data_IF_756360134943
#
_entry.id   IF_756360134943
#
_cell.length_a   1.000
_cell.length_b   1.000
_cell.length_c   1.000
_cell.angle_alpha   90.00
_cell.angle_beta   90.00
_cell.angle_gamma   90.00
#
_symmetry.space_group_name_H-M   'P 1'
#
loop_
_entity.id
_entity.type
_entity.pdbx_description
1 polymer ?
#
# COMPACT_ATOMS: atom_id res chain seq x y z
N UNK A 1 27.97 4.14 -17.75
CA UNK A 1 26.42 4.86 -17.13
C UNK A 1 25.45 3.63 -17.16
N UNK A 2 25.08 3.14 -16.03
CA UNK A 2 24.20 1.92 -16.53
C UNK A 2 23.23 2.89 -16.29
N UNK A 3 21.99 2.45 -17.54
CA UNK A 3 21.39 2.76 -17.90
C UNK A 3 20.30 2.65 -16.92
N UNK A 4 19.60 3.19 -16.00
CA UNK A 4 18.75 2.78 -15.15
C UNK A 4 17.08 1.72 -15.63
N UNK A 5 17.46 0.98 -15.69
CA UNK A 5 16.32 0.18 -16.10
C UNK A 5 15.35 0.11 -15.56
N UNK A 6 14.32 1.47 -15.26
CA UNK A 6 13.51 1.42 -14.63
C UNK A 6 12.13 0.62 -15.45
N UNK A 7 11.44 -0.06 -14.93
CA UNK A 7 9.69 -0.06 -15.50
C UNK A 7 9.05 1.25 -15.75
N UNK A 8 8.26 0.82 -17.63
CA UNK A 8 7.06 1.88 -18.01
C UNK A 8 6.44 2.20 -16.92
N UNK A 9 6.64 3.19 -16.08
CA UNK A 9 5.17 3.91 -15.36
C UNK A 9 3.56 3.59 -15.94
N UNK A 10 3.73 3.63 -17.54
CA UNK A 10 2.56 3.33 -17.52
C UNK A 10 1.97 2.17 -18.11
N UNK A 11 2.77 1.55 -17.85
CA UNK A 11 2.56 -0.25 -18.16
C UNK A 11 1.94 -0.81 -16.81
N UNK A 12 0.39 -1.31 -16.58
CA UNK A 12 0.03 -1.83 -15.55
C UNK A 12 0.14 -2.91 -15.02
N UNK A 13 0.96 -4.02 -16.06
CA UNK A 13 1.59 -4.98 -15.44
C UNK A 13 2.26 -5.03 -14.65
N UNK A 14 3.35 -3.74 -14.37
CA UNK A 14 4.76 -3.68 -13.64
C UNK A 14 4.35 -2.82 -12.43
N UNK A 15 3.95 -3.03 -11.60
CA UNK A 15 2.88 -2.53 -10.39
C UNK A 15 4.19 -2.60 -9.20
N UNK A 16 5.09 -3.82 -9.68
CA UNK A 16 6.29 -3.73 -8.71
C UNK A 16 7.44 -4.26 -9.95
N UNK A 17 8.94 -4.19 -9.36
CA UNK A 17 10.00 -3.98 -9.76
C UNK A 17 10.75 -4.99 -9.14
N UNK A 18 11.68 -5.78 -9.38
CA UNK A 18 13.25 -6.85 -8.34
C UNK A 18 12.30 -6.34 -6.96
N UNK A 19 10.97 -7.61 -6.92
CA UNK A 19 10.18 -7.45 -5.63
C UNK A 19 9.91 -5.99 -4.31
N UNK A 20 10.21 -5.31 -4.95
CA UNK A 20 9.53 -3.24 -4.46
C UNK A 20 8.73 -2.94 -5.39
N UNK A 21 7.57 -2.54 -4.78
CA UNK A 21 6.70 -1.47 -5.48
C UNK A 21 7.50 -0.87 -6.60
N UNK A 22 7.04 -0.70 -7.82
CA UNK A 22 7.78 0.20 -9.35
C UNK A 22 7.92 1.84 -8.45
N UNK A 23 6.89 2.01 -8.01
CA UNK A 23 6.67 3.54 -7.60
C UNK A 23 7.91 3.71 -6.51
N UNK A 24 8.46 2.95 -5.85
CA UNK A 24 9.53 3.28 -5.20
C UNK A 24 10.63 3.25 -5.57
N UNK A 25 10.77 2.58 -6.84
CA UNK A 25 11.79 3.05 -7.58
C UNK A 25 12.43 4.01 -8.16
N UNK A 26 11.60 4.25 -8.93
CA UNK A 26 10.99 5.79 -9.47
C UNK A 26 11.32 6.85 -8.18
N UNK A 27 10.95 6.70 -7.00
CA UNK A 27 10.96 7.69 -6.00
C UNK A 27 12.17 7.98 -6.02
N UNK A 28 13.50 6.42 -5.53
CA UNK A 28 14.96 7.03 -5.62
C UNK A 28 15.42 7.60 -6.30
N UNK A 29 14.67 7.32 -7.88
CA UNK A 29 15.62 7.80 -8.79
C UNK A 29 15.42 9.13 -9.17
N UNK A 30 14.34 9.89 -8.74
CA UNK A 30 14.26 10.85 -8.84
C UNK A 30 14.56 12.12 -7.61
N UNK A 31 14.66 11.13 -6.62
CA UNK A 31 15.30 11.53 -5.54
C UNK A 31 16.98 11.77 -5.24
N UNK A 32 17.78 11.35 -6.25
CA UNK A 32 18.84 10.79 -6.46
C UNK A 32 19.31 12.24 -7.12
N UNK A 33 20.63 12.75 -6.42
CA UNK A 33 21.23 13.55 -7.00
C UNK A 33 22.31 13.46 -7.86
N UNK A 34 22.23 12.45 -7.75
CA UNK A 34 23.16 11.43 -9.04
C UNK A 34 22.65 11.17 -10.69
N UNK A 35 20.70 11.42 -9.86
CA UNK A 35 20.23 11.44 -11.72
C UNK A 35 20.04 11.22 -12.83
N UNK A 36 19.99 10.60 -13.79
CA UNK A 36 20.38 11.34 -15.11
C UNK A 36 19.01 12.64 -15.48
N UNK A 37 19.06 12.71 -16.22
CA UNK A 37 18.55 14.05 -16.86
C UNK A 37 17.51 13.30 -17.59
N UNK A 38 16.10 14.36 -17.49
CA UNK A 38 15.19 13.73 -18.51
C UNK A 38 14.14 12.66 -17.89
N UNK A 39 14.26 12.78 -16.45
CA UNK A 39 13.24 11.50 -15.80
C UNK A 39 11.83 12.31 -15.80
N UNK A 40 10.89 11.71 -15.68
CA UNK A 40 10.05 11.76 -15.91
C UNK A 40 8.86 13.21 -14.34
N UNK A 41 8.69 13.87 -14.09
CA UNK A 41 8.75 14.72 -13.01
C UNK A 41 7.63 14.06 -11.95
N UNK A 42 8.16 14.20 -10.62
CA UNK A 42 7.52 13.85 -9.51
C UNK A 42 6.02 13.94 -9.43
N UNK A 43 5.65 15.06 -10.10
CA UNK A 43 4.00 15.26 -9.86
C UNK A 43 3.23 14.00 -10.78
N UNK A 44 4.32 13.63 -12.36
CA UNK A 44 3.37 12.98 -13.35
C UNK A 44 3.46 11.69 -13.02
N UNK A 45 4.71 11.47 -11.83
CA UNK A 45 5.16 9.74 -11.31
C UNK A 45 3.53 9.80 -9.90
N UNK A 46 3.55 10.52 -9.42
CA UNK A 46 2.41 10.59 -8.44
C UNK A 46 1.22 10.70 -8.89
N UNK A 47 0.88 11.07 -9.87
CA UNK A 47 -0.69 11.17 -10.84
C UNK A 47 -0.64 9.23 -11.34
N UNK A 48 0.67 9.00 -12.04
CA UNK A 48 0.47 7.82 -12.57
C UNK A 48 0.81 6.32 -11.32
N UNK A 49 1.14 6.68 -10.38
CA UNK A 49 0.96 5.73 -9.12
C UNK A 49 0.22 6.03 -8.21
N UNK A 50 0.64 6.99 -7.52
CA UNK A 50 0.14 7.47 -6.15
C UNK A 50 0.52 8.95 -5.80
N UNK A 51 -0.29 9.67 -4.99
CA UNK A 51 0.58 10.72 -3.93
C UNK A 51 0.95 10.44 -3.13
N UNK A 52 1.24 9.08 -2.24
CA UNK A 52 1.98 8.30 -0.82
C UNK A 52 2.52 7.58 -1.92
N UNK A 53 4.40 7.08 -1.52
CA UNK A 53 4.94 6.22 -1.61
C UNK A 53 4.67 4.85 -0.92
N UNK A 54 4.43 3.80 -1.64
CA UNK A 54 4.68 2.82 -0.82
C UNK A 54 5.54 2.22 -0.81
N UNK A 55 6.20 1.34 0.48
CA UNK A 55 6.96 0.51 0.89
C UNK A 55 6.75 -0.60 1.13
N UNK A 56 7.67 -2.00 1.25
CA UNK A 56 7.30 -3.25 1.54
C UNK A 56 6.77 -3.05 3.21
N UNK A 57 7.81 -2.27 4.18
CA UNK A 57 7.19 -1.94 5.73
C UNK A 57 5.86 -1.14 5.52
N UNK A 58 5.05 -0.77 4.94
CA UNK A 58 3.78 0.17 5.06
C UNK A 58 2.80 -1.00 4.53
N UNK A 59 3.46 -1.51 3.33
CA UNK A 59 2.19 -3.05 3.27
C UNK A 59 2.15 -4.13 3.93
N UNK A 60 3.16 -4.37 4.50
CA UNK A 60 3.11 -5.45 5.53
C UNK A 60 2.27 -4.82 6.94
N UNK A 61 2.81 -3.75 7.38
CA UNK A 61 2.09 -2.92 8.04
C UNK A 61 0.25 -3.19 8.31
N UNK A 62 -0.38 -2.47 6.94
CA UNK A 62 -1.32 -2.53 6.55
C UNK A 62 -2.09 -4.34 6.20
N UNK A 63 -1.54 -5.16 5.27
CA UNK A 63 -1.71 -6.63 5.43
C UNK A 63 -2.51 -7.05 6.71
N UNK A 64 -0.97 -6.74 7.76
CA UNK A 64 -1.56 -7.16 9.31
C UNK A 64 -3.24 -6.45 10.31
N UNK A 65 -3.62 -5.88 9.60
CA UNK A 65 -4.79 -5.09 9.89
C UNK A 65 -5.63 -5.48 8.92
N UNK A 66 -5.45 -6.17 8.36
CA UNK A 66 -6.56 -6.97 6.81
C UNK A 66 -7.98 -7.43 7.67
N UNK A 67 -9.22 -7.61 7.27
CA UNK A 67 -9.68 -7.27 5.88
C UNK A 67 -9.25 -5.57 5.62
N UNK A 68 -9.40 -4.84 4.95
CA UNK A 68 -9.26 -3.59 4.39
C UNK A 68 -10.62 -3.35 3.59
N UNK A 69 -10.60 -1.93 3.58
CA UNK A 69 -11.47 -0.61 2.74
C UNK A 69 -10.78 -0.16 2.40
N UNK A 70 -10.25 1.10 1.77
CA UNK A 70 -9.65 1.76 0.94
C UNK A 70 -10.74 2.88 -0.11
N UNK A 71 -11.00 4.24 0.47
CA UNK A 71 -11.74 5.00 -0.14
C UNK A 71 -10.78 6.06 -0.33
N UNK A 72 -11.20 6.69 -1.60
CA UNK A 72 -10.36 7.83 -2.38
C UNK A 72 -9.06 6.72 -2.78
N UNK A 73 -9.11 6.16 -3.53
CA UNK A 73 -8.38 4.40 -4.10
C UNK A 73 -7.52 5.26 -5.10
N UNK A 74 -8.07 6.27 -5.98
CA UNK A 74 -7.81 6.82 -7.23
C UNK A 74 -8.03 5.66 -8.51
N UNK A 75 -6.19 5.71 -9.05
CA UNK A 75 -6.20 4.59 -9.78
C UNK A 75 -6.08 3.24 -9.33
N UNK A 76 -6.00 3.06 -7.50
CA UNK A 76 -5.79 1.60 -7.47
C UNK A 76 -4.45 1.18 -7.05
N UNK A 77 -3.48 1.74 -6.93
CA UNK A 77 -2.06 1.78 -6.70
C UNK A 77 -1.92 0.98 -5.47
N UNK A 78 -2.27 1.65 -4.45
CA UNK A 78 -1.94 0.83 -3.21
C UNK A 78 -2.81 -0.36 -3.25
N UNK A 79 -4.31 -0.47 -3.33
CA UNK A 79 -4.68 -1.83 -3.48
C UNK A 79 -4.63 -2.97 -4.80
N UNK A 80 -3.74 -2.36 -6.03
CA UNK A 80 -2.99 -3.65 -6.50
C UNK A 80 -2.44 -3.83 -5.63
N UNK A 81 -1.14 -3.16 -4.96
CA UNK A 81 0.26 -4.03 -4.62
C UNK A 81 -0.49 -4.77 -2.85
N UNK A 82 -2.28 -4.25 -2.11
CA UNK A 82 -2.24 -5.01 -1.06
C UNK A 82 -2.51 -6.32 -1.60
N UNK A 83 -4.01 -6.20 -3.05
CA UNK A 83 -3.95 -7.62 -3.19
C UNK A 83 -3.35 -9.03 -3.48
N UNK A 84 -1.93 -8.04 -4.37
CA UNK A 84 -0.68 -8.99 -5.18
C UNK A 84 -0.04 -9.77 -3.72
N UNK A 85 0.02 -9.09 -2.37
CA UNK A 85 -0.14 -9.45 -1.60
C UNK A 85 -0.61 -10.70 -0.66
N UNK A 86 -2.21 -10.92 -1.53
CA UNK A 86 -3.43 -11.97 -0.92
C UNK A 86 -4.18 -11.03 0.53
N UNK A 87 -4.04 -9.64 0.46
CA UNK A 87 -4.83 -8.49 1.44
C UNK A 87 -6.60 -8.79 1.12
N UNK A 88 -7.62 -9.26 1.55
CA UNK A 88 -8.86 -8.98 1.61
C UNK A 88 -8.94 -7.44 1.46
N UNK A 89 -9.35 -6.83 -0.10
CA UNK A 89 -8.89 -5.40 -0.02
C UNK A 89 -10.16 -5.30 -0.87
N UNK A 90 -11.24 -4.37 -0.71
CA UNK A 90 -12.25 -3.49 -1.65
C UNK A 90 -12.08 -1.97 -1.41
N UNK A 91 -11.94 -1.33 -2.52
CA UNK A 91 -11.52 -0.39 -3.30
C UNK A 91 -12.49 0.62 -3.73
N UNK A 92 -12.60 1.70 -3.05
CA UNK A 92 -13.48 2.96 -4.17
C UNK A 92 -13.21 4.09 -4.17
N UNK A 93 -13.05 4.73 -5.45
CA UNK A 93 -13.16 6.19 -5.60
C UNK A 93 -14.35 6.71 -5.88
N UNK A 94 -14.57 8.08 -5.65
CA UNK A 94 -15.63 8.67 -5.71
C UNK A 94 -15.82 9.00 -7.47
N UNK A 95 -14.84 9.35 -8.40
CA UNK A 95 -14.38 9.43 -9.68
C UNK A 95 -14.24 8.19 -10.05
N UNK A 96 -14.40 7.86 -11.33
CA UNK A 96 -13.87 6.40 -12.28
C UNK A 96 -12.37 7.31 -12.95
N UNK A 97 -11.39 5.93 -12.82
CA UNK A 97 -10.03 6.01 -13.21
C UNK A 97 -10.05 7.30 -14.57
N UNK A 98 -10.94 6.86 -15.36
CA UNK A 98 -10.92 7.94 -16.48
C UNK A 98 -11.30 8.63 -16.67
N UNK A 99 -11.80 9.19 -15.19
CA UNK A 99 -12.80 10.88 -15.55
C UNK A 99 -11.82 11.77 -14.63
N UNK A 100 -11.22 10.88 -13.27
CA UNK A 100 -10.89 11.74 -12.06
C UNK A 100 -9.68 12.46 -12.76
N UNK A 101 -9.52 13.45 -12.62
CA UNK A 101 -8.58 14.59 -13.05
C UNK A 101 -7.02 14.89 -12.14
N UNK A 102 -7.20 13.54 -10.66
CA UNK A 102 -5.94 13.70 -10.18
C UNK A 102 -5.44 12.41 -10.68
N UNK A 103 -5.75 11.95 -11.31
CA UNK A 103 -4.94 10.98 -12.00
C UNK A 103 -4.18 11.28 -13.37
N UNK A 104 -3.27 10.51 -13.83
CA UNK A 104 -2.78 10.27 -15.18
C UNK A 104 -3.90 10.07 -16.15
N UNK A 105 -3.47 10.09 -17.06
CA UNK A 105 -4.38 9.87 -18.50
C UNK A 105 -3.49 8.24 -18.97
N UNK A 106 -4.32 7.10 -18.13
CA UNK A 106 -3.68 5.89 -17.57
C UNK A 106 -4.92 4.70 -17.63
N UNK A 107 -4.60 3.49 -17.79
CA UNK A 107 -5.98 2.60 -17.36
C UNK A 107 -5.31 2.16 -15.46
N UNK A 108 -6.77 2.09 -14.94
CA UNK A 108 -6.33 1.37 -13.38
C UNK A 108 -5.52 0.21 -13.26
N UNK A 109 -4.80 0.37 -12.12
CA UNK A 109 -4.26 -0.52 -11.69
C UNK A 109 -4.81 -2.09 -11.30
N UNK A 110 -5.62 -1.59 -10.40
CA UNK A 110 -6.83 -2.66 -10.16
C UNK A 110 -8.21 -2.47 -10.18
N UNK A 111 -8.92 -3.25 -10.28
CA UNK A 111 -10.41 -2.93 -9.55
C UNK A 111 -10.75 -2.33 -8.49
N UNK A 112 -11.11 -0.39 -9.19
CA UNK A 112 -11.68 0.21 -8.24
C UNK A 112 -13.13 0.67 -8.34
N UNK A 113 -13.59 0.30 -7.15
CA UNK A 113 -15.66 0.64 -7.43
C UNK A 113 -15.61 2.51 -7.47
N UNK A 114 -17.10 2.55 -8.74
CA UNK A 114 -17.02 4.12 -8.10
C UNK A 114 -18.08 4.15 -7.09
N UNK A 115 -17.74 4.76 -6.35
CA UNK A 115 -18.40 5.17 -4.64
C UNK A 115 -18.10 6.08 -3.75
N UNK A 116 -18.55 6.58 -2.86
CA UNK A 116 -18.43 7.43 -1.91
C UNK A 116 -18.70 6.96 -0.42
N UNK A 117 -18.65 7.66 1.01
CA UNK A 117 -19.03 7.34 2.11
C UNK A 117 -19.62 6.11 2.08
N UNK A 118 -21.53 6.46 1.60
CA UNK A 118 -22.10 5.50 1.52
C UNK A 118 -21.81 3.93 1.24
N UNK A 119 -20.83 3.99 0.05
CA UNK A 119 -20.38 2.42 -0.08
C UNK A 119 -19.87 1.43 1.11
N UNK A 120 -19.57 2.34 2.17
CA UNK A 120 -18.70 1.68 3.25
C UNK A 120 -19.76 1.00 4.06
N UNK A 121 -21.12 1.70 3.78
CA UNK A 121 -22.20 0.88 4.61
C UNK A 121 -22.39 -0.93 4.74
N UNK A 122 -22.18 -1.74 3.91
CA UNK A 122 -22.21 -3.18 3.93
C UNK A 122 -20.32 -3.62 4.10
N UNK A 123 -19.81 -3.18 4.71
CA UNK A 123 -18.27 -3.39 4.82
C UNK A 123 -17.86 -3.13 6.22
N UNK A 124 -18.60 -3.67 7.45
CA UNK A 124 -18.49 -3.11 8.89
C UNK A 124 -17.08 -4.31 9.25
N UNK A 125 -16.58 -3.66 10.21
CA UNK A 125 -15.58 -4.67 10.90
C UNK A 125 -14.53 -4.54 10.07
N UNK A 126 -13.94 -4.29 8.68
CA UNK A 126 -12.78 -3.95 7.90
C UNK A 126 -11.79 -2.85 8.95
N UNK A 127 -10.38 -2.56 8.52
CA UNK A 127 -10.28 -1.29 9.09
C UNK A 127 -10.37 -0.38 7.64
N UNK A 128 -10.65 0.70 7.84
CA UNK A 128 -10.38 1.69 6.94
C UNK A 128 -8.99 2.26 6.35
N UNK A 129 -8.85 2.31 5.56
CA UNK A 129 -7.74 2.42 4.69
C UNK A 129 -7.98 3.97 4.12
N UNK A 130 -7.05 5.36 3.99
CA UNK A 130 -7.07 6.22 3.23
C UNK A 130 -5.79 6.94 3.12
N UNK A 131 -5.94 7.22 1.88
CA UNK A 131 -4.06 7.64 1.35
C UNK A 131 -4.37 8.91 0.84
N UNK A 132 -3.74 10.01 1.30
CA UNK A 132 -4.28 11.56 0.75
C UNK A 132 -5.35 12.06 1.33
N UNK A 133 -6.22 11.84 1.84
CA UNK A 133 -7.94 12.52 1.64
C UNK A 133 -7.55 14.01 1.09
N UNK A 134 -8.61 14.70 0.63
CA UNK A 134 -8.87 16.07 0.77
C UNK A 134 -9.08 16.57 1.81
N UNK A 135 -8.40 17.83 1.72
CA UNK A 135 -8.38 18.74 3.32
C UNK A 135 -8.37 19.83 2.86
N UNK A 136 -8.97 21.21 4.39
CA UNK A 136 -9.59 20.74 5.01
C UNK A 136 -10.85 20.33 5.12
N UNK A 137 -11.80 20.56 3.62
CA UNK A 137 -13.07 20.79 3.67
C UNK A 137 -13.42 18.75 2.55
N UNK A 138 -13.11 17.85 2.97
CA UNK A 138 -12.65 16.71 2.10
C UNK A 138 -13.76 15.47 3.19
N UNK A 139 -14.10 14.37 2.41
CA UNK A 139 -14.61 13.66 2.78
C UNK A 139 -14.88 13.10 3.87
N UNK A 140 -13.97 12.98 5.07
CA UNK A 140 -13.69 11.81 5.59
C UNK A 140 -14.56 12.59 7.17
N UNK A 141 -14.83 13.32 7.92
CA UNK A 141 -15.94 13.55 8.54
C UNK A 141 -17.02 13.52 8.80
N UNK A 142 -17.55 13.05 7.09
CA UNK A 142 -18.57 12.15 6.86
C UNK A 142 -18.42 11.06 6.89
N UNK A 143 -17.25 10.69 6.37
CA UNK A 143 -17.03 9.10 6.46
C UNK A 143 -16.97 8.51 8.14
N UNK A 144 -16.38 9.50 8.90
CA UNK A 144 -16.23 9.19 10.08
C UNK A 144 -17.29 9.01 10.97
N UNK A 145 -18.55 9.21 10.82
CA UNK A 145 -19.70 10.05 11.56
C UNK A 145 -20.73 8.70 10.51
N UNK A 146 -20.62 8.26 9.54
CA UNK A 146 -21.58 7.09 8.85
C UNK A 146 -20.65 5.74 8.71
N UNK A 147 -19.65 5.75 8.27
CA UNK A 147 -18.83 4.39 8.76
C UNK A 147 -18.29 4.64 10.02
N UNK A 148 -18.06 3.59 11.21
CA UNK A 148 -17.37 4.13 12.35
C UNK A 148 -16.44 3.16 12.52
N UNK A 149 -14.98 2.80 12.05
CA UNK A 149 -14.09 1.70 12.25
C UNK A 149 -13.58 1.48 13.25
N UNK A 150 -13.19 0.45 14.00
CA UNK A 150 -12.15 -0.02 15.12
C UNK A 150 -10.96 0.45 14.92
N UNK A 151 -10.64 0.50 13.52
CA UNK A 151 -9.09 0.48 13.24
C UNK A 151 -8.80 2.28 12.24
N UNK A 152 -8.20 3.23 12.04
CA UNK A 152 -8.21 3.73 10.94
C UNK A 152 -6.89 3.89 10.29
N UNK A 153 -6.86 3.50 8.98
CA UNK A 153 -5.28 3.93 8.51
C UNK A 153 -5.54 5.11 7.40
N UNK A 154 -4.39 6.15 8.23
CA UNK A 154 -4.23 7.41 7.35
C UNK A 154 -3.15 7.67 6.85
N UNK A 155 -2.47 8.09 5.40
CA UNK A 155 -1.34 8.44 5.06
C UNK A 155 -1.80 9.84 4.66
N UNK A 156 -1.10 10.93 5.12
CA UNK A 156 -1.31 12.50 5.69
C UNK A 156 0.24 12.99 5.74
N UNK A 157 -0.25 14.74 5.50
CA UNK A 157 1.25 15.59 6.47
C UNK A 157 1.21 15.83 8.12
N UNK A 158 0.23 14.64 8.70
CA UNK A 158 -0.05 15.02 9.74
C UNK A 158 -1.44 16.39 10.20
N UNK A 159 -1.25 16.73 11.63
CA UNK A 159 -2.23 17.72 11.08
C UNK A 159 -1.62 19.51 11.14
N UNK A 160 -2.43 20.06 10.81
CA UNK A 160 -1.97 21.85 10.40
C UNK A 160 -1.63 22.34 11.25
N UNK A 161 -0.64 23.10 10.79
CA UNK A 161 -0.23 23.83 12.02
C UNK A 161 -0.69 24.90 12.15
N UNK A 162 -1.40 25.51 11.71
CA UNK A 162 -2.25 26.91 11.54
C UNK A 162 -3.58 26.47 10.44
N UNK A 163 -4.62 27.21 11.04
CA UNK A 163 -5.78 26.78 10.51
C UNK A 163 -6.69 25.98 11.50
N UNK A 164 -7.77 25.59 10.45
CA UNK A 164 -8.84 24.89 11.30
C UNK A 164 -8.55 23.39 10.56
N UNK A 165 -9.07 22.20 11.31
CA UNK A 165 -8.53 20.99 10.63
C UNK A 165 -8.96 20.25 10.91
N UNK A 166 -10.37 20.04 10.78
CA UNK A 166 -11.95 19.06 11.01
C UNK A 166 -11.46 17.77 10.70
N UNK A 167 -10.66 17.16 10.33
CA UNK A 167 -10.12 15.86 9.98
C UNK A 167 -9.51 15.30 11.76
N UNK A 168 -8.71 16.08 11.98
CA UNK A 168 -7.43 16.12 13.26
C UNK A 168 -8.06 16.06 14.26
N UNK A 169 -8.67 17.37 14.35
CA UNK A 169 -9.96 17.54 15.80
C UNK A 169 -10.97 16.77 15.87
N UNK A 170 -11.84 15.79 14.96
CA UNK A 170 -12.07 14.70 15.17
C UNK A 170 -11.53 13.80 15.84
N UNK A 171 -10.19 13.18 14.93
CA UNK A 171 -9.47 12.30 15.24
C UNK A 171 -8.94 12.38 17.15
N UNK A 172 -8.95 13.73 17.58
CA UNK A 172 -8.23 14.01 18.63
C UNK A 172 -8.88 13.97 19.74
N UNK A 173 -10.84 13.67 19.61
CA UNK A 173 -12.10 13.71 19.98
C UNK A 173 -12.26 12.51 20.63
N UNK A 174 -11.75 11.44 19.69
CA UNK A 174 -12.65 9.93 19.99
C UNK A 174 -11.33 9.01 19.39
N UNK A 175 -10.12 9.40 19.68
CA UNK A 175 -9.12 8.22 18.53
C UNK A 175 -7.69 8.12 19.59
N UNK A 176 -7.04 7.09 19.59
CA UNK A 176 -5.64 7.27 19.95
C UNK A 176 -4.83 6.63 18.63
N UNK A 177 -3.46 7.36 18.92
CA UNK A 177 -2.48 6.80 17.35
C UNK A 177 -1.73 5.75 18.44
N UNK A 178 -1.91 4.51 17.61
CA UNK A 178 -1.24 3.71 18.70
C UNK A 178 0.32 3.17 17.83
N UNK A 179 0.60 3.74 16.28
CA UNK A 179 1.61 4.32 15.60
C UNK A 179 1.57 5.29 14.84
N UNK A 180 3.08 5.56 14.61
CA UNK A 180 3.15 6.03 12.81
C UNK A 180 4.54 5.36 12.26
N UNK A 181 4.66 5.59 11.29
CA UNK A 181 5.78 5.38 10.37
C UNK A 181 6.34 6.15 9.04
N UNK A 182 7.25 6.76 8.99
CA UNK A 182 7.44 7.34 7.86
C UNK A 182 7.44 6.93 6.86
N UNK A 183 7.18 7.67 5.59
CA UNK A 183 7.23 6.51 4.13
C UNK A 183 8.21 7.86 3.25
N UNK A 184 8.45 6.98 2.09
CA UNK A 184 8.96 7.97 1.31
C UNK A 184 8.38 9.14 1.37
N UNK A 185 8.75 10.69 0.20
CA UNK A 185 8.00 11.42 0.14
C UNK A 185 8.47 12.29 -1.09
N UNK A 186 6.90 12.30 -2.01
CA UNK A 186 7.04 13.13 -3.25
C UNK A 186 8.10 14.29 -2.59
N UNK A 187 8.70 15.12 -3.48
CA UNK A 187 9.32 16.80 -3.60
C UNK A 187 8.03 17.69 -2.91
N UNK A 188 8.16 17.98 -1.96
CA UNK A 188 7.16 19.14 -1.62
C UNK A 188 5.77 18.31 -0.77
N UNK A 189 6.06 17.14 -0.55
CA UNK A 189 5.19 16.91 0.52
C UNK A 189 6.14 15.79 1.63
N UNK A 190 5.12 16.09 2.76
CA UNK A 190 5.29 15.19 4.00
C UNK A 190 4.32 14.28 4.56
N UNK A 191 5.04 12.86 3.95
CA UNK A 191 4.03 11.58 4.26
C UNK A 191 4.50 10.34 5.40
N UNK A 192 3.39 10.28 6.18
CA UNK A 192 3.63 9.81 7.26
C UNK A 192 2.23 8.29 7.43
N UNK A 193 2.48 7.21 7.06
CA UNK A 193 1.32 5.98 7.23
C UNK A 193 1.06 6.28 8.93
N UNK A 194 -0.13 6.37 9.58
CA UNK A 194 -0.67 6.42 10.73
C UNK A 194 -1.54 5.46 10.78
N UNK A 195 -1.44 4.85 12.30
CA UNK A 195 -2.75 3.62 12.49
C UNK A 195 -3.41 3.97 13.65
N UNK A 196 -4.80 4.95 13.58
CA UNK A 196 -5.64 5.07 14.84
C UNK A 196 -6.53 4.07 15.22
N UNK A 197 -6.69 4.27 16.69
CA UNK A 197 -8.42 3.13 16.69
C UNK A 197 -8.83 4.15 17.70
N UNK A 198 -10.30 3.99 17.90
CA UNK A 198 -11.22 4.50 18.86
C UNK A 198 -11.05 4.13 20.30
N UNK A 199 -11.31 5.21 20.95
CA UNK A 199 -11.08 5.21 22.27
C UNK A 199 -11.81 4.43 23.16
N UNK A 200 -13.34 4.29 22.53
CA UNK A 200 -14.20 3.30 23.09
C UNK A 200 -13.95 1.65 22.79
N UNK A 201 -13.61 1.52 21.97
CA UNK A 201 -13.32 0.30 20.79
C UNK A 201 -12.10 -0.90 21.57
N UNK A 202 -11.64 -0.62 22.97
CA UNK A 202 -10.30 -1.05 23.77
C UNK A 202 -11.20 -2.28 24.23
N UNK A 203 -10.57 -3.48 23.34
CA UNK A 203 -10.74 -4.36 23.95
C UNK A 203 -10.36 -4.91 25.54
N UNK A 204 -9.93 -5.15 26.36
CA UNK A 204 -8.89 -5.22 27.73
C UNK A 204 -7.44 -5.93 27.86
N UNK A 205 -7.94 -6.89 26.76
CA UNK A 205 -6.20 -7.67 27.01
C UNK A 205 -5.05 -7.01 26.60
N UNK A 206 -5.17 -5.95 25.60
CA UNK A 206 -3.44 -5.68 25.15
C UNK A 206 -2.58 -4.46 26.26
N UNK A 207 -3.62 -3.89 27.43
CA UNK A 207 -3.48 -3.40 28.29
C UNK A 207 -1.83 -4.43 29.40
N UNK A 208 -2.45 -5.84 29.92
CA UNK A 208 -2.03 -6.63 30.36
C UNK A 208 -0.86 -6.72 29.48
N UNK A 209 -0.33 -6.99 28.71
CA UNK A 209 0.97 -6.88 27.80
C UNK A 209 1.89 -6.05 28.03
N UNK A 210 1.59 -4.73 27.31
CA UNK A 210 2.55 -3.51 27.46
C UNK A 210 2.58 -3.71 28.87
N UNK A 211 2.00 -3.59 30.45
CA UNK A 211 2.12 -3.23 31.45
C UNK A 211 3.81 -4.64 32.31
N UNK A 212 3.34 -5.88 31.48
CA UNK A 212 3.74 -6.92 31.68
C UNK A 212 5.46 -6.71 31.23
N UNK A 213 5.73 -6.06 29.83
CA UNK A 213 7.08 -5.74 28.64
C UNK A 213 7.83 -4.89 29.66
N UNK A 214 6.79 -3.96 30.56
CA UNK A 214 7.82 -2.79 30.97
C UNK A 214 8.15 -3.12 31.96
N UNK A 215 7.53 -4.08 33.30
CA UNK A 215 7.91 -4.58 34.20
C UNK A 215 9.22 -5.98 34.33
N UNK A 216 8.82 -6.07 32.77
CA UNK A 216 10.14 -7.26 32.72
C UNK A 216 11.72 -6.62 32.10
N UNK A 217 11.66 -5.99 31.62
CA UNK A 217 12.82 -4.80 31.30
C UNK A 217 13.95 -4.21 31.85
N UNK A 218 13.75 -5.19 33.20
CA UNK A 218 15.27 -4.88 34.11
C UNK A 218 16.13 -5.73 34.15
N UNK A 219 16.77 -5.74 33.07
CA UNK A 219 17.95 -6.34 32.72
C UNK A 219 18.25 -6.45 31.13
N UNK A 220 19.58 -6.15 30.12
CA UNK A 220 19.80 -6.19 29.26
C UNK A 220 20.62 -7.50 29.14
N UNK A 221 20.59 -8.29 28.10
CA UNK A 221 22.12 -9.28 27.90
C UNK A 221 22.28 -8.66 26.20
N UNK A 222 23.45 -8.48 25.62
CA UNK A 222 24.32 -8.05 24.55
C UNK A 222 24.31 -9.86 23.43
N UNK A 223 24.28 -9.22 22.21
CA UNK A 223 23.86 -9.79 21.01
C UNK A 223 23.52 -11.04 20.61
N UNK A 224 23.35 -11.54 19.83
CA UNK A 224 23.78 -11.80 18.15
C UNK A 224 22.96 -12.43 16.90
N UNK A 225 23.18 -11.73 15.46
CA UNK A 225 23.14 -11.86 14.42
C UNK A 225 22.86 -13.51 13.97
N UNK A 226 22.07 -14.21 14.81
CA UNK A 226 21.70 -15.64 14.32
C UNK A 226 20.46 -16.06 13.44
N UNK A 227 19.45 -14.64 13.42
CA UNK A 227 18.04 -15.29 13.00
C UNK A 227 18.51 -15.27 11.50
N UNK A 228 19.08 -14.58 10.73
CA UNK A 228 19.24 -14.20 9.12
C UNK A 228 19.48 -15.23 8.51
N UNK A 229 19.68 -16.39 9.17
CA UNK A 229 20.70 -17.64 8.28
C UNK A 229 19.73 -19.17 8.00
N UNK A 230 18.54 -18.99 9.00
CA UNK A 230 18.00 -20.70 9.12
C UNK A 230 16.69 -20.07 8.23
N UNK A 231 16.02 -18.89 7.71
CA UNK A 231 15.04 -18.66 6.28
C UNK A 231 15.81 -18.70 5.14
N UNK A 232 16.66 -18.99 5.00
CA UNK A 232 17.66 -19.26 3.56
C UNK A 232 17.91 -20.59 3.22
N UNK A 233 17.57 -21.75 4.20
CA UNK A 233 18.03 -22.91 4.05
C UNK A 233 16.63 -24.02 3.78
N UNK A 234 15.46 -23.56 3.99
CA UNK A 234 14.08 -24.16 3.85
C UNK A 234 14.03 -23.86 2.37
N UNK A 235 14.30 -23.05 1.31
CA UNK A 235 13.36 -22.18 0.01
C UNK A 235 14.22 -23.24 -0.63
N UNK A 236 15.47 -23.87 -0.69
CA UNK A 236 16.13 -24.91 -1.58
C UNK A 236 15.95 -26.39 -2.02
N UNK A 237 15.00 -26.63 -0.88
CA UNK A 237 15.20 -28.63 -1.33
C UNK A 237 13.77 -28.64 -2.18
N UNK A 238 12.56 -27.97 -2.46
CA UNK A 238 11.27 -28.44 -3.10
C UNK A 238 10.96 -27.51 -4.49
N UNK A 239 11.89 -27.90 -5.32
CA UNK A 239 11.13 -27.41 -6.80
C UNK A 239 12.10 -27.38 -7.82
N UNK A 240 12.26 -28.65 -8.36
CA UNK A 240 12.75 -29.16 -9.17
C UNK A 240 12.02 -30.10 -10.54
N UNK A 241 11.68 -28.91 -11.73
CA UNK A 241 10.29 -29.44 -12.42
C UNK A 241 10.77 -31.07 -13.11
N UNK A 242 10.09 -31.69 -12.99
CA UNK A 242 10.59 -32.93 -13.58
C UNK A 242 9.63 -32.87 -15.01
N UNK A 243 11.20 -33.17 -16.15
CA UNK A 243 10.98 -33.26 -17.52
C UNK A 243 10.44 -34.26 -17.53
N UNK A 244 9.76 -34.51 -18.41
CA UNK A 244 9.23 -35.45 -19.42
C UNK A 244 9.77 -35.36 -21.00
N UNK A 245 10.44 -36.57 -21.50
CA UNK A 245 11.06 -36.85 -22.36
C UNK A 245 9.55 -36.92 -23.26
N UNK A 246 10.68 -35.97 -24.56
CA UNK A 246 9.65 -36.03 -25.75
C UNK A 246 9.71 -37.19 -26.41
N UNK A 247 8.23 -37.69 -27.14
CA UNK A 247 8.18 -39.42 -27.94
C UNK A 247 8.54 -38.73 -28.97
N UNK A 248 8.84 -39.33 -29.48
CA UNK A 248 8.62 -39.44 -31.24
C UNK A 248 8.05 -39.76 -31.84
N UNK A 249 7.26 -39.08 -32.85
CA UNK A 249 5.89 -39.01 -33.32
C UNK A 249 6.27 -38.67 -35.24
N UNK A 250 6.93 -39.52 -35.51
CA UNK A 250 7.33 -39.31 -37.13
C UNK A 250 6.79 -40.43 -37.88
N UNK A 251 5.57 -40.36 -38.57
CA UNK A 251 4.86 -41.25 -39.65
C UNK A 251 3.21 -41.25 -39.35
N UNK A 252 2.78 -40.76 -40.53
CA UNK A 252 2.39 -40.54 -41.93
C UNK A 252 1.95 -39.57 -42.56
N UNK A 253 2.45 -38.61 -43.50
CA UNK A 253 1.42 -38.30 -45.10
C UNK A 253 2.03 -38.39 -46.07
N UNK A 254 1.45 -39.52 -47.02
CA UNK A 254 2.01 -39.51 -48.38
C UNK A 254 1.07 -39.13 -49.18
N UNK A 255 1.18 -38.15 -50.37
CA UNK A 255 0.60 -37.75 -51.21
C UNK A 255 -0.48 -38.59 -52.27
N UNK A 256 -1.59 -38.69 -52.68
CA UNK A 256 -2.43 -38.75 -53.43
C UNK A 256 -2.84 -37.68 -54.51
N UNK A 257 -1.52 -37.46 -56.06
CA UNK A 257 -2.33 -36.80 -56.78
C UNK A 257 -3.43 -37.77 -57.48
N UNK A 258 -4.07 -36.83 -58.12
CA UNK A 258 -5.06 -37.17 -59.47
C UNK A 258 -5.78 -36.09 -59.72
#
# INVERSE_FOLDING_TARGET
MSHLCLPDPRDRSLAWWKDEPACLAWWRAVTDTEAPTGLPYAVDLARLYSYSVPTPEALIALRELGPLIELGAGAGYWARLLRDLGVDLVAYDIEEPSTNSWIADAPAWTKVEVGDEHSLAGHSGRTLFVSWPERPSGFMSTVLDVYPPATLVLITDGRVSVGADPLYDRLASGWEQDMAMDIPRWPGRYDSLMIWHRTDSRHPERHRRRRRASRSAGAAPKRSDEMCATLRRRRCRDQQPQRKPLGDIRRKFAPNAR
#
